data_IF_065142127383
#
_entry.id   IF_065142127383
#
_cell.length_a   1.000
_cell.length_b   1.000
_cell.length_c   1.000
_cell.angle_alpha   90.00
_cell.angle_beta   90.00
_cell.angle_gamma   90.00
#
_symmetry.space_group_name_H-M   'P 1'
#
loop_
_entity.id
_entity.type
_entity.pdbx_description
1 polymer ?
#
# COMPACT_ATOMS: atom_id res chain seq x y z
N UNK A 1 11.29 -16.65 7.41
CA UNK A 1 11.58 -17.78 6.47
C UNK A 1 10.58 -19.24 7.20
N UNK A 2 11.09 -19.84 8.74
CA UNK A 2 10.85 -20.39 9.38
C UNK A 2 8.81 -19.73 9.62
N UNK A 3 8.61 -18.68 10.20
CA UNK A 3 6.75 -17.84 10.19
C UNK A 3 6.20 -18.44 9.30
N UNK A 4 6.65 -18.09 7.67
CA UNK A 4 6.11 -18.49 6.46
C UNK A 4 5.49 -19.87 6.52
N UNK A 5 6.68 -21.12 6.81
CA UNK A 5 6.76 -22.27 6.91
C UNK A 5 5.37 -22.54 8.14
N UNK A 6 5.18 -21.93 9.10
CA UNK A 6 4.32 -22.50 10.18
C UNK A 6 3.23 -22.08 9.67
N UNK A 7 3.05 -20.85 8.84
CA UNK A 7 1.72 -20.37 8.33
C UNK A 7 1.31 -20.34 7.26
N UNK A 8 1.72 -21.66 6.53
CA UNK A 8 1.27 -21.96 4.90
C UNK A 8 0.48 -22.79 5.69
N UNK A 9 0.33 -23.63 6.35
CA UNK A 9 -0.42 -24.52 7.05
C UNK A 9 -1.75 -23.93 7.02
N UNK A 10 -2.06 -22.84 7.59
CA UNK A 10 -3.63 -22.11 7.72
C UNK A 10 -3.82 -21.48 6.26
N UNK A 11 -2.65 -20.85 5.95
CA UNK A 11 -2.65 -20.90 3.97
C UNK A 11 -3.52 -21.38 3.47
N UNK A 12 -3.37 -22.98 3.54
CA UNK A 12 -3.11 -24.15 2.64
C UNK A 12 -5.33 -24.52 3.15
N UNK A 13 -5.35 -24.38 4.55
CA UNK A 13 -6.19 -24.96 4.82
C UNK A 13 -7.42 -23.99 4.62
N UNK A 14 -7.11 -22.40 4.78
CA UNK A 14 -7.80 -21.17 4.45
C UNK A 14 -8.28 -21.04 2.98
N UNK A 15 -7.68 -21.93 2.19
CA UNK A 15 -7.93 -21.54 0.44
C UNK A 15 -7.98 -22.69 -0.20
N UNK A 16 -8.48 -24.07 0.56
CA UNK A 16 -8.77 -25.38 -0.32
C UNK A 16 -10.26 -25.16 -0.99
N UNK A 17 -10.45 -25.25 -1.91
CA UNK A 17 -11.74 -25.04 -3.11
C UNK A 17 -13.01 -25.27 -2.52
N UNK A 18 -13.09 -26.50 -1.64
CA UNK A 18 -14.79 -26.54 -1.25
C UNK A 18 -15.11 -25.21 -0.22
N UNK A 19 -13.92 -24.76 0.40
CA UNK A 19 -13.70 -23.35 1.00
C UNK A 19 -13.97 -21.69 0.69
N UNK A 20 -13.26 -21.86 -0.75
CA UNK A 20 -13.31 -20.80 -1.59
C UNK A 20 -14.59 -21.23 -2.48
N UNK A 21 -15.23 -22.18 -2.90
CA UNK A 21 -16.26 -22.05 -3.77
C UNK A 21 -17.11 -21.20 -2.51
N UNK A 22 -17.54 -21.96 -1.10
CA UNK A 22 -18.63 -22.38 -0.39
C UNK A 22 -18.75 -20.33 0.11
N UNK A 23 -17.37 -19.93 0.81
CA UNK A 23 -17.46 -18.61 1.57
C UNK A 23 -16.86 -17.18 0.86
N UNK A 24 -15.31 -17.60 0.16
CA UNK A 24 -14.64 -16.77 -0.65
C UNK A 24 -15.54 -15.51 -1.53
N UNK A 25 -14.85 -14.62 -2.17
CA UNK A 25 -15.54 -13.28 -2.42
C UNK A 25 -14.45 -13.57 -3.97
N UNK A 26 -15.49 -13.30 -4.73
CA UNK A 26 -14.89 -12.82 -6.39
C UNK A 26 -14.09 -10.90 -6.43
N UNK A 27 -13.60 -11.09 -6.84
CA UNK A 27 -12.52 -9.57 -6.65
C UNK A 27 -12.67 -8.83 -7.59
N UNK A 28 -12.64 -9.64 -8.93
CA UNK A 28 -12.43 -9.16 -10.46
C UNK A 28 -13.60 -10.52 -10.93
N UNK A 29 -13.38 -9.99 -12.15
CA UNK A 29 -14.33 -10.89 -13.21
C UNK A 29 -13.41 -12.14 -13.95
N UNK A 30 -13.41 -13.04 -13.49
CA UNK A 30 -12.95 -14.60 -14.12
C UNK A 30 -11.89 -15.03 -13.21
N UNK A 31 -11.18 -14.37 -12.02
CA UNK A 31 -10.59 -14.31 -11.08
C UNK A 31 -11.19 -15.91 -10.45
N UNK A 32 -10.31 -16.57 -9.59
CA UNK A 32 -11.09 -17.67 -8.27
C UNK A 32 -11.19 -16.57 -6.84
N UNK A 33 -12.35 -16.94 -6.51
CA UNK A 33 -12.58 -16.30 -5.22
C UNK A 33 -11.49 -16.37 -4.00
N UNK A 34 -11.39 -15.46 -3.47
CA UNK A 34 -10.30 -14.99 -2.28
C UNK A 34 -11.31 -15.45 -0.92
N UNK A 35 -10.54 -15.93 0.17
CA UNK A 35 -11.19 -16.17 1.74
C UNK A 35 -9.79 -16.23 2.60
N UNK A 36 -8.56 -16.03 1.92
CA UNK A 36 -7.49 -15.52 3.16
C UNK A 36 -6.32 -14.84 2.34
N UNK A 37 -5.43 -13.49 2.63
CA UNK A 37 -4.47 -13.01 2.11
C UNK A 37 -3.56 -12.87 3.45
N UNK A 38 -2.51 -13.22 3.35
CA UNK A 38 -1.09 -13.31 4.48
C UNK A 38 -0.19 -12.64 3.77
N UNK A 39 0.41 -12.10 4.79
CA UNK A 39 1.90 -11.20 4.31
C UNK A 39 2.62 -11.05 5.46
N UNK A 40 3.59 -11.69 5.96
CA UNK A 40 4.05 -11.57 7.12
C UNK A 40 2.43 -12.24 8.29
N UNK A 41 3.12 -11.31 9.34
CA UNK A 41 1.96 -11.56 10.44
C UNK A 41 1.00 -10.81 10.26
N UNK A 42 0.42 -9.76 8.94
CA UNK A 42 -0.74 -9.16 8.41
C UNK A 42 -1.51 -10.24 7.88
N UNK A 43 -2.63 -10.64 8.80
CA UNK A 43 -3.48 -11.66 7.99
C UNK A 43 -4.90 -11.12 7.45
N UNK A 44 -5.60 -11.33 6.51
CA UNK A 44 -6.59 -10.93 5.93
C UNK A 44 -8.00 -11.98 5.56
N UNK A 45 -8.91 -11.93 6.16
CA UNK A 45 -9.90 -12.84 6.38
C UNK A 45 -11.12 -12.03 5.09
N UNK A 46 -11.34 -12.79 3.77
CA UNK A 46 -12.18 -11.73 2.94
C UNK A 46 -13.57 -13.36 2.76
N UNK A 47 -14.91 -12.70 3.08
CA UNK A 47 -16.18 -13.27 2.48
C UNK A 47 -16.81 -12.33 2.45
N UNK A 48 -17.82 -13.35 1.50
CA UNK A 48 -19.00 -12.88 0.46
C UNK A 48 -19.94 -12.05 1.00
N UNK A 49 -20.30 -12.63 2.12
CA UNK A 49 -21.54 -12.45 3.46
C UNK A 49 -20.46 -11.98 4.92
N UNK A 50 -20.84 -11.18 5.51
CA UNK A 50 -20.91 -11.05 7.35
C UNK A 50 -20.84 -12.81 7.53
N UNK A 51 -21.66 -13.40 7.47
CA UNK A 51 -22.00 -15.20 8.15
C UNK A 51 -20.61 -15.69 7.70
N UNK A 52 -20.02 -15.40 6.26
CA UNK A 52 -19.01 -16.36 5.95
C UNK A 52 -17.90 -15.24 6.55
N UNK A 53 -17.77 -14.12 6.65
CA UNK A 53 -16.24 -13.45 7.04
C UNK A 53 -16.35 -14.18 8.57
N UNK A 54 -17.39 -14.42 9.59
CA UNK A 54 -17.30 -14.69 10.74
C UNK A 54 -17.00 -15.99 10.64
N UNK A 55 -17.26 -17.40 9.55
CA UNK A 55 -17.19 -18.22 9.80
C UNK A 55 -15.76 -18.44 9.49
N UNK A 56 -15.12 -18.13 8.27
CA UNK A 56 -13.90 -18.19 7.97
C UNK A 56 -12.48 -17.13 9.01
N UNK A 57 -13.38 -16.20 10.23
CA UNK A 57 -12.68 -15.69 10.88
C UNK A 57 -12.57 -16.72 11.88
N UNK A 58 -13.35 -17.12 12.33
CA UNK A 58 -13.57 -18.25 13.46
C UNK A 58 -12.22 -19.47 13.04
N UNK A 59 -12.75 -20.00 11.77
CA UNK A 59 -11.82 -21.06 11.27
C UNK A 59 -10.38 -20.56 11.46
N UNK A 60 -9.92 -19.55 10.54
CA UNK A 60 -8.39 -18.67 10.58
C UNK A 60 -8.15 -18.93 12.25
N UNK A 61 -8.87 -18.38 12.99
CA UNK A 61 -8.51 -18.20 14.53
C UNK A 61 -8.20 -19.38 15.23
N UNK A 62 -8.99 -20.81 14.60
CA UNK A 62 -8.60 -22.17 15.26
C UNK A 62 -7.46 -22.38 14.47
N UNK A 63 -7.17 -22.55 13.21
CA UNK A 63 -5.89 -23.23 12.53
C UNK A 63 -4.52 -22.07 13.32
N UNK A 64 -4.57 -20.97 13.22
CA UNK A 64 -3.95 -20.18 14.09
C UNK A 64 -3.21 -20.32 15.27
N UNK A 65 -4.76 -21.25 16.14
CA UNK A 65 -4.29 -21.47 17.85
C UNK A 65 -3.43 -23.07 17.46
N UNK A 66 -4.07 -24.11 16.55
CA UNK A 66 -3.61 -25.63 16.23
C UNK A 66 -1.60 -25.47 16.19
N UNK A 67 -1.35 -24.17 15.61
CA UNK A 67 0.02 -23.99 15.29
C UNK A 67 0.53 -23.22 16.68
N UNK A 68 -0.14 -23.17 18.25
CA UNK A 68 0.16 -21.88 18.82
C UNK A 68 0.40 -20.87 19.01
N UNK A 69 -0.37 -20.12 17.87
CA UNK A 69 -0.33 -18.67 17.71
C UNK A 69 -1.80 -18.23 17.69
N UNK A 70 -2.04 -16.99 18.84
CA UNK A 70 -2.76 -16.46 19.06
C UNK A 70 -3.40 -15.46 18.27
N UNK A 71 -4.95 -14.92 17.67
CA UNK A 71 -5.15 -14.05 16.57
C UNK A 71 -5.64 -13.13 17.95
N UNK A 72 -5.51 -11.77 17.84
CA UNK A 72 -5.93 -10.82 18.63
C UNK A 72 -7.73 -10.26 18.35
N UNK A 73 -8.84 -10.35 18.72
CA UNK A 73 -9.73 -10.05 18.01
C UNK A 73 -9.94 -8.26 17.88
N UNK A 74 -9.41 -7.80 19.19
CA UNK A 74 -9.51 -6.56 20.06
C UNK A 74 -8.02 -5.56 19.14
N UNK A 75 -7.13 -6.16 18.75
CA UNK A 75 -6.45 -5.43 17.60
C UNK A 75 -6.70 -5.65 16.11
N UNK A 76 -7.83 -6.67 15.54
CA UNK A 76 -8.85 -6.61 14.64
C UNK A 76 -9.87 -5.71 14.30
N UNK A 77 -9.58 -5.54 12.82
CA UNK A 77 -10.93 -4.78 12.37
C UNK A 77 -11.47 -5.15 10.80
N UNK A 78 -12.79 -4.86 11.46
CA UNK A 78 -13.82 -5.55 10.13
C UNK A 78 -14.18 -4.84 9.16
N UNK A 79 -13.96 -5.07 8.07
CA UNK A 79 -13.99 -4.04 6.71
C UNK A 79 -15.12 -4.73 6.08
N UNK A 80 -16.42 -4.40 6.57
CA UNK A 80 -18.22 -4.45 5.72
C UNK A 80 -18.42 -3.67 4.92
N UNK A 81 -18.77 -4.73 3.78
CA UNK A 81 -19.66 -3.82 2.34
C UNK A 81 -21.10 -4.43 2.50
N UNK A 82 -22.26 -3.71 2.11
CA UNK A 82 -23.16 -4.46 2.23
C UNK A 82 -24.19 -3.70 1.45
N UNK A 83 -24.80 -3.95 0.02
CA UNK A 83 -25.40 -3.58 -0.98
C UNK A 83 -24.65 -2.59 -1.70
N UNK A 84 -23.45 -2.75 -1.52
CA UNK A 84 -22.20 -0.97 -2.35
C UNK A 84 -21.92 -0.03 -0.44
N UNK A 85 -22.80 -0.70 0.26
CA UNK A 85 -22.74 0.45 1.48
C UNK A 85 -21.60 0.29 2.73
N UNK A 86 -20.85 0.36 3.31
CA UNK A 86 -20.05 0.59 3.92
C UNK A 86 -21.28 0.51 5.53
N UNK A 87 -20.91 -0.76 6.32
CA UNK A 87 -22.03 -1.38 7.54
C UNK A 87 -21.12 -0.65 8.52
N UNK A 88 -21.40 0.28 9.78
CA UNK A 88 -20.39 -0.02 11.12
C UNK A 88 -21.02 -1.25 11.81
N UNK A 89 -21.92 -1.85 11.54
CA UNK A 89 -22.12 -3.08 12.14
C UNK A 89 -20.98 -4.44 12.46
N UNK A 90 -20.37 -4.28 13.57
CA UNK A 90 -19.71 -5.23 13.68
C UNK A 90 -19.79 -6.47 14.00
N UNK A 91 -18.74 -7.46 13.50
CA UNK A 91 -18.63 -9.11 13.66
C UNK A 91 -18.19 -9.60 15.19
N UNK A 92 -19.75 -10.66 15.23
CA UNK A 92 -19.72 -11.26 16.69
C UNK A 92 -19.24 -12.56 16.47
N UNK A 93 -18.36 -12.98 17.04
CA UNK A 93 -17.98 -14.48 16.93
C UNK A 93 -18.12 -15.28 18.16
N UNK A 94 -18.47 -16.61 17.66
CA UNK A 94 -19.35 -17.58 18.95
C UNK A 94 -18.26 -18.10 20.44
N UNK A 95 -17.44 -17.08 20.33
CA UNK A 95 -16.23 -17.31 21.32
C UNK A 95 -17.26 -16.32 22.33
N UNK A 96 -18.36 -15.01 21.82
CA UNK A 96 -18.43 -14.06 22.63
C UNK A 96 -17.38 -12.88 22.48
N UNK A 97 -16.39 -13.16 20.90
CA UNK A 97 -15.36 -11.78 21.31
C UNK A 97 -15.95 -10.90 19.86
N UNK A 98 -15.82 -9.72 19.72
CA UNK A 98 -15.90 -8.66 18.87
C UNK A 98 -15.01 -8.24 18.07
N UNK A 99 -15.33 -8.18 17.25
CA UNK A 99 -14.50 -7.45 16.24
C UNK A 99 -15.16 -6.09 15.49
N UNK A 100 -14.21 -5.07 16.32
CA UNK A 100 -15.25 -3.64 15.59
C UNK A 100 -14.96 -3.45 13.84
N UNK A 101 -15.82 -3.13 13.52
CA UNK A 101 -15.92 -2.67 12.12
C UNK A 101 -15.76 -1.49 11.85
N UNK A 102 -14.78 -1.10 10.94
CA UNK A 102 -14.57 0.18 10.63
C UNK A 102 -15.50 1.48 10.37
N UNK A 103 -15.47 2.44 11.10
CA UNK A 103 -16.13 3.30 10.89
C UNK A 103 -16.05 4.24 9.76
N UNK A 104 -17.51 4.92 9.04
CA UNK A 104 -17.28 5.63 7.64
C UNK A 104 -15.95 6.65 7.96
N UNK A 105 -15.65 6.74 6.94
CA UNK A 105 -14.01 7.83 7.11
C UNK A 105 -13.05 7.82 7.73
N UNK A 106 -13.27 6.30 8.38
CA UNK A 106 -11.93 5.66 9.64
C UNK A 106 -10.74 5.42 8.72
N UNK A 107 -9.92 5.98 8.83
CA UNK A 107 -7.93 5.65 8.22
C UNK A 107 -7.88 4.44 8.59
N UNK A 108 -7.93 3.07 8.16
CA UNK A 108 -7.18 1.90 8.35
C UNK A 108 -5.97 1.88 7.61
N UNK A 109 -5.07 1.67 8.27
CA UNK A 109 -3.50 1.43 7.28
C UNK A 109 -3.09 -0.54 7.05
N UNK A 110 -2.92 -0.87 5.72
CA UNK A 110 -2.55 -1.85 5.37
C UNK A 110 -1.78 -2.47 4.58
N UNK A 111 -0.63 -2.62 4.79
CA UNK A 111 0.75 -2.86 3.90
C UNK A 111 1.42 -1.79 3.59
N UNK A 112 0.95 -0.13 4.29
CA UNK A 112 1.65 0.79 3.92
C UNK A 112 0.28 1.74 2.79
N UNK A 113 -0.66 0.89 2.38
CA UNK A 113 -1.79 1.85 1.95
C UNK A 113 -3.10 2.25 2.97
N UNK A 114 -3.31 3.57 2.99
CA UNK A 114 -4.48 3.53 3.41
C UNK A 114 -5.99 3.37 2.89
N UNK A 115 -6.60 2.52 3.67
CA UNK A 115 -8.11 2.55 3.37
C UNK A 115 -9.28 3.21 3.96
N UNK A 116 -10.12 4.01 3.70
CA UNK A 116 -11.36 4.26 4.12
C UNK A 116 -12.51 3.74 3.83
N UNK A 117 -12.95 4.45 3.29
CA UNK A 117 -14.71 3.90 2.43
C UNK A 117 -13.77 3.38 0.75
N UNK A 118 -12.60 4.22 0.46
CA UNK A 118 -12.14 3.83 -0.65
C UNK A 118 -10.63 3.69 -0.40
N UNK A 119 -9.77 3.29 -1.43
CA UNK A 119 -8.08 3.57 -1.79
C UNK A 119 -7.86 5.15 -1.54
N UNK A 120 -7.50 5.80 -0.13
CA UNK A 120 -7.21 7.23 -0.20
C UNK A 120 -6.01 7.28 -0.41
N UNK A 121 -5.47 8.25 -1.72
CA UNK A 121 -4.33 8.89 -1.96
C UNK A 121 -3.84 10.19 -0.78
N UNK A 122 -3.37 10.01 0.10
CA UNK A 122 -3.10 11.35 0.82
C UNK A 122 -1.78 11.81 -0.03
N UNK A 123 -1.96 12.53 -1.13
CA UNK A 123 -1.13 13.20 -1.79
C UNK A 123 -0.14 14.83 -1.39
N UNK A 124 -0.83 15.09 0.17
CA UNK A 124 -0.38 15.84 0.83
C UNK A 124 0.86 15.81 1.61
N UNK A 125 0.68 14.39 2.19
CA UNK A 125 1.76 13.81 2.89
C UNK A 125 2.46 13.15 1.91
N UNK A 126 2.44 12.36 0.99
CA UNK A 126 3.16 11.83 -0.23
C UNK A 126 4.47 13.18 -0.15
N UNK A 127 3.54 14.10 -1.01
CA UNK A 127 4.14 15.45 -1.21
C UNK A 127 5.49 16.26 -0.31
N UNK A 128 4.86 16.47 1.11
CA UNK A 128 5.68 16.71 2.39
C UNK A 128 7.06 15.82 2.89
N UNK A 129 6.75 14.12 2.31
CA UNK A 129 7.47 13.74 2.49
C UNK A 129 8.74 13.32 1.77
N UNK A 130 8.31 13.73 0.12
CA UNK A 130 9.61 13.46 -0.98
C UNK A 130 10.03 15.43 -0.21
N UNK A 131 9.37 15.98 -0.49
CA UNK A 131 10.09 17.71 -0.14
C UNK A 131 11.01 17.88 1.02
N UNK A 132 10.39 16.86 1.89
CA UNK A 132 11.59 16.44 3.48
C UNK A 132 12.90 15.89 3.01
N UNK A 133 12.34 14.95 2.57
CA UNK A 133 13.94 13.96 1.87
C UNK A 133 14.15 14.51 0.61
N UNK A 134 14.09 15.17 0.09
CA UNK A 134 14.91 16.17 -1.22
C UNK A 134 15.37 17.41 -0.52
N UNK A 135 15.07 17.73 0.27
CA UNK A 135 15.69 19.20 1.34
C UNK A 135 16.71 18.46 1.93
N UNK A 136 16.65 17.54 2.66
CA UNK A 136 17.79 17.05 3.69
C UNK A 136 18.57 16.35 2.55
N UNK A 137 18.13 15.87 1.43
CA UNK A 137 19.39 15.30 0.29
C UNK A 137 20.44 16.62 -0.02
N UNK A 138 19.94 17.63 -0.72
CA UNK A 138 20.53 18.80 -1.13
C UNK A 138 20.63 19.42 -0.01
N UNK A 139 20.91 19.80 0.77
CA UNK A 139 21.83 20.60 1.75
C UNK A 139 22.40 19.55 2.77
N UNK A 140 22.90 18.54 2.32
CA UNK A 140 23.66 16.91 3.14
C UNK A 140 24.95 17.27 2.82
N UNK A 141 25.90 18.07 3.34
CA UNK A 141 27.56 18.81 3.10
C UNK A 141 28.60 17.63 2.41
N UNK A 142 28.33 16.05 3.03
CA UNK A 142 29.12 15.00 2.77
C UNK A 142 29.15 14.34 1.53
N UNK A 143 27.57 14.68 0.60
CA UNK A 143 27.83 13.90 -0.28
C UNK A 143 28.33 14.92 -1.93
N UNK A 144 29.00 14.59 -2.65
CA UNK A 144 29.05 15.24 -3.98
C UNK A 144 27.72 14.59 -4.58
N UNK A 145 27.97 15.95 -5.63
CA UNK A 145 26.65 15.99 -6.95
C UNK A 145 26.15 14.89 -7.01
N UNK A 146 27.26 13.68 -8.08
CA UNK A 146 26.95 12.75 -8.65
C UNK A 146 26.14 11.58 -7.66
N UNK A 147 26.91 11.51 -6.55
CA UNK A 147 26.22 10.83 -5.44
C UNK A 147 24.84 10.94 -5.20
N UNK A 148 24.35 12.65 -4.72
CA UNK A 148 23.41 13.18 -4.27
C UNK A 148 22.55 13.05 -5.61
N UNK A 149 22.38 13.06 -7.09
CA UNK A 149 21.69 12.21 -8.18
C UNK A 149 21.66 10.79 -8.37
N UNK A 150 22.37 10.09 -8.13
CA UNK A 150 21.98 8.33 -7.63
C UNK A 150 21.33 8.42 -7.01
N UNK A 151 21.20 8.81 -5.32
CA UNK A 151 20.36 8.67 -4.16
C UNK A 151 19.08 9.05 -4.63
N UNK A 152 18.69 10.00 -5.54
CA UNK A 152 17.62 10.52 -5.77
C UNK A 152 17.04 9.90 -7.10
N UNK A 153 17.74 9.62 -8.18
CA UNK A 153 17.06 8.35 -8.91
C UNK A 153 17.41 6.77 -7.97
N UNK A 154 17.69 6.30 -7.28
CA UNK A 154 17.59 5.09 -6.92
C UNK A 154 16.59 5.07 -5.59
N UNK A 155 16.66 5.60 -5.00
CA UNK A 155 16.02 5.73 -3.46
C UNK A 155 14.95 7.08 -3.60
N UNK A 156 14.73 8.03 -3.88
CA UNK A 156 13.64 9.13 -3.60
C UNK A 156 12.76 8.70 -4.35
N UNK A 157 13.11 8.35 -5.85
CA UNK A 157 12.33 8.42 -7.01
C UNK A 157 11.13 6.78 -6.48
N UNK A 158 12.02 6.02 -6.28
CA UNK A 158 11.29 4.76 -5.69
C UNK A 158 10.64 4.60 -4.66
N UNK A 159 10.85 5.63 -3.63
CA UNK A 159 9.97 5.81 -2.34
C UNK A 159 8.27 6.34 -2.83
N UNK A 160 8.03 6.90 -3.92
CA UNK A 160 6.74 7.37 -4.69
C UNK A 160 5.94 6.44 -5.13
N UNK A 161 7.10 5.23 -5.97
CA UNK A 161 5.83 3.94 -6.77
C UNK A 161 4.95 3.32 -6.49
N UNK A 162 5.39 3.41 -4.80
CA UNK A 162 4.62 1.81 -4.50
C UNK A 162 2.89 3.07 -4.13
N UNK A 163 3.15 4.52 -3.46
CA UNK A 163 1.95 4.99 -2.68
C UNK A 163 1.40 5.26 -4.47
N UNK A 164 1.85 5.51 -5.59
CA UNK A 164 1.06 5.46 -6.88
C UNK A 164 0.38 4.21 -7.30
N UNK A 165 0.97 2.55 -7.05
CA UNK A 165 0.88 1.69 -7.66
C UNK A 165 -0.60 1.34 -7.24
N UNK A 166 -0.85 1.82 -5.32
CA UNK A 166 -1.74 1.77 -4.46
C UNK A 166 -2.84 2.25 -4.19
N UNK A 167 -2.65 3.43 -5.71
CA UNK A 167 -3.69 5.02 -5.69
C UNK A 167 -4.33 4.06 -6.96
N UNK A 168 -6.12 4.45 -6.54
CA UNK A 168 -6.95 4.30 -8.06
C UNK A 168 -6.52 5.47 -9.18
N UNK A 169 -6.65 5.18 -10.38
CA UNK A 169 -6.01 6.16 -11.62
C UNK A 169 -6.58 7.24 -11.27
N UNK A 170 -7.98 7.45 -11.53
CA UNK A 170 -8.90 8.55 -11.18
C UNK A 170 -8.74 9.56 -10.01
N UNK A 171 -7.69 9.08 -8.76
CA UNK A 171 -7.47 9.64 -7.40
C UNK A 171 -6.43 10.48 -7.79
N UNK A 172 -5.02 10.26 -8.69
CA UNK A 172 -4.02 10.66 -9.11
C UNK A 172 -4.57 12.11 -9.45
N UNK A 173 -3.75 13.63 -9.37
CA UNK A 173 -4.36 14.74 -10.24
C UNK A 173 -3.13 14.82 -11.04
N UNK A 174 -3.39 15.47 -11.91
CA UNK A 174 -2.10 15.82 -12.64
C UNK A 174 -1.46 17.31 -11.94
N UNK A 175 -2.30 17.64 -11.19
CA UNK A 175 -1.37 18.89 -10.45
C UNK A 175 -0.68 18.07 -9.63
N UNK A 176 -0.75 16.79 -8.74
CA UNK A 176 0.50 16.38 -8.19
C UNK A 176 1.43 15.84 -9.10
N UNK A 177 1.39 15.01 -10.33
CA UNK A 177 2.47 15.16 -11.05
C UNK A 177 3.20 16.27 -11.74
N UNK A 178 2.75 17.45 -11.65
CA UNK A 178 3.59 18.54 -11.89
C UNK A 178 4.12 19.29 -10.88
N UNK A 179 3.52 19.01 -9.20
CA UNK A 179 4.35 19.16 -8.44
C UNK A 179 5.74 18.26 -8.08
N UNK A 180 5.44 17.04 -8.34
CA UNK A 180 6.38 16.40 -8.41
C UNK A 180 7.67 16.25 -9.19
N UNK A 181 7.53 16.56 -10.37
CA UNK A 181 8.18 16.98 -11.35
C UNK A 181 8.82 18.26 -10.95
N UNK A 182 8.45 19.98 -10.59
CA UNK A 182 8.68 20.44 -10.24
C UNK A 182 10.34 20.42 -9.03
N UNK A 183 9.65 19.67 -7.97
CA UNK A 183 10.03 19.70 -6.84
C UNK A 183 11.74 18.68 -7.15
N UNK A 184 11.70 17.44 -8.18
CA UNK A 184 12.66 17.08 -8.53
C UNK A 184 13.55 18.39 -9.17
N UNK A 185 12.49 18.96 -10.29
CA UNK A 185 14.15 19.47 -10.91
C UNK A 185 14.79 20.45 -10.27
N UNK A 186 14.17 21.10 -9.27
CA UNK A 186 14.86 22.34 -8.62
C UNK A 186 15.84 21.78 -7.77
N UNK A 187 15.29 20.52 -6.94
CA UNK A 187 16.39 20.03 -6.58
C UNK A 187 17.55 19.81 -7.09
N UNK A 188 17.38 18.99 -8.62
CA UNK A 188 18.65 19.04 -9.72
C UNK A 188 19.47 20.20 -10.01
N UNK A 189 18.48 21.22 -9.88
CA UNK A 189 19.18 22.54 -10.44
C UNK A 189 19.91 22.81 -9.30
N UNK A 190 19.44 22.49 -8.02
CA UNK A 190 20.35 22.85 -6.48
C UNK A 190 21.52 22.24 -6.67
N UNK A 191 21.51 20.97 -7.04
CA UNK A 191 22.72 19.80 -6.65
C UNK A 191 23.85 20.44 -7.48
N UNK A 192 23.18 20.50 -8.74
CA UNK A 192 24.46 20.53 -10.39
C UNK A 192 24.88 22.15 -10.05
N UNK A 193 24.33 22.71 -9.56
CA UNK A 193 24.33 24.51 -9.54
C UNK A 193 23.55 25.39 -10.72
N UNK A 194 22.64 24.36 -11.72
CA UNK A 194 22.17 24.55 -13.02
C UNK A 194 21.44 26.18 -13.07
N UNK A 195 21.32 26.80 -14.46
CA UNK A 195 20.83 27.91 -14.73
C UNK A 195 19.04 27.51 -14.17
N UNK A 196 18.10 28.70 -14.46
CA UNK A 196 16.81 28.08 -13.79
C UNK A 196 16.01 27.89 -15.80
N UNK A 197 17.24 28.62 -16.56
CA UNK A 197 16.78 28.49 -18.01
C UNK A 197 17.46 27.18 -18.69
N UNK A 198 18.07 26.24 -18.17
CA UNK A 198 18.39 25.21 -18.52
C UNK A 198 17.03 24.10 -19.19
N UNK A 199 17.38 23.79 -20.60
CA UNK A 199 16.37 23.11 -20.98
C UNK A 199 15.72 21.70 -20.67
N UNK A 200 14.61 21.69 -20.21
CA UNK A 200 14.03 20.36 -19.68
C UNK A 200 14.18 19.07 -20.64
N UNK A 201 14.78 18.99 -21.91
CA UNK A 201 15.12 17.78 -22.57
C UNK A 201 16.45 17.65 -22.31
N UNK A 202 17.09 18.67 -21.62
CA UNK A 202 18.35 17.85 -21.12
C UNK A 202 18.27 17.02 -19.73
N UNK A 203 18.02 17.28 -18.56
CA UNK A 203 17.48 16.96 -17.62
C UNK A 203 16.52 15.14 -17.73
N UNK A 204 15.79 15.41 -18.71
CA UNK A 204 15.61 13.63 -19.24
C UNK A 204 15.70 13.19 -20.38
N UNK A 205 16.60 14.15 -20.57
CA UNK A 205 17.72 12.85 -21.82
C UNK A 205 18.24 11.63 -21.41
N UNK A 206 18.36 10.64 -21.85
CA UNK A 206 19.43 9.77 -21.42
C UNK A 206 20.73 9.60 -21.25
N UNK A 207 21.05 9.40 -19.78
CA UNK A 207 22.86 9.39 -19.64
C UNK A 207 23.58 9.32 -21.10
N UNK A 208 23.27 7.96 -21.83
CA UNK A 208 23.97 7.57 -23.08
C UNK A 208 24.01 8.49 -24.15
N UNK A 209 22.79 9.99 -24.07
CA UNK A 209 22.72 11.11 -24.88
C UNK A 209 23.21 12.39 -24.26
N UNK A 210 23.80 12.10 -22.70
CA UNK A 210 24.70 13.12 -22.76
C UNK A 210 23.77 13.91 -21.91
N UNK A 211 22.27 13.51 -21.29
CA UNK A 211 21.34 14.32 -20.39
C UNK A 211 21.97 13.56 -19.19
N UNK A 212 20.63 13.60 -18.19
CA UNK A 212 20.69 13.51 -16.81
C UNK A 212 19.75 12.76 -16.39
N UNK A 213 19.19 11.81 -17.17
CA UNK A 213 17.99 10.64 -17.20
C UNK A 213 17.53 11.03 -15.74
N UNK A 214 17.00 11.99 -15.40
CA UNK A 214 15.42 12.22 -14.69
C UNK A 214 14.46 11.27 -15.12
N UNK A 215 13.67 10.72 -14.34
CA UNK A 215 12.09 10.03 -15.20
C UNK A 215 11.56 11.37 -15.16
N UNK A 216 10.69 11.67 -16.13
CA UNK A 216 9.56 12.45 -16.23
C UNK A 216 8.16 12.10 -15.78
N UNK A 217 7.52 12.67 -15.38
CA UNK A 217 6.32 12.55 -14.22
C UNK A 217 4.64 12.64 -15.08
N UNK A 218 5.46 13.73 -16.08
CA UNK A 218 4.09 14.15 -17.25
C UNK A 218 4.90 13.81 -18.70
#
# INVERSE_FOLDING_TARGET
>A
MLYNMSTDYVTRNMTEVPIVEEYGLSLCEGDQPVTFLGFADDSTVVGKSREAAVHLTEMAIRLFKEIVLEVSPTKSKATVVENGVMSEVPLYLSSGAVIEATKKGEKVRYLGATVTDQLDFDQGKVIKQLTDQVDRLVHFAHLHADQKLSLLNQWLWPSIIYPLQTAPTNTIPKVFLQTVDKIVKSAVREILQLPSDTAEAFMYAPRKYRGLGLMRAI
#
